data_IF_171500204234
#
_entry.id   IF_171500204234
#
_cell.length_a   1.000
_cell.length_b   1.000
_cell.length_c   1.000
_cell.angle_alpha   90.00
_cell.angle_beta   90.00
_cell.angle_gamma   90.00
#
_symmetry.space_group_name_H-M   'P 1'
#
loop_
_entity.id
_entity.type
_entity.pdbx_description
1 polymer ?
#
# COMPACT_ATOMS: atom_id res chain seq x y z
N UNK A 1 23.75 17.55 -40.60
CA UNK A 1 22.42 16.29 -41.18
C UNK A 1 22.99 15.50 -39.37
N UNK A 2 21.42 15.15 -39.28
CA UNK A 2 20.85 14.85 -38.29
C UNK A 2 19.78 13.40 -38.80
N UNK A 3 19.66 12.53 -38.34
CA UNK A 3 19.19 11.72 -38.37
C UNK A 3 17.44 11.16 -37.49
N UNK A 4 16.39 11.91 -38.11
CA UNK A 4 15.48 11.81 -37.62
C UNK A 4 14.71 10.45 -36.86
N UNK A 5 14.97 10.13 -35.75
CA UNK A 5 14.23 8.85 -35.48
C UNK A 5 12.63 8.54 -35.30
N UNK A 6 12.00 8.19 -35.89
CA UNK A 6 10.75 7.75 -36.02
C UNK A 6 9.97 6.81 -35.58
N UNK A 7 9.41 7.45 -34.18
CA UNK A 7 8.85 6.62 -32.50
C UNK A 7 7.34 6.37 -33.75
N UNK A 8 7.31 4.93 -34.05
CA UNK A 8 6.18 3.91 -34.68
C UNK A 8 5.47 3.59 -33.60
N UNK A 9 4.16 4.18 -33.41
CA UNK A 9 3.03 3.54 -32.31
C UNK A 9 2.82 2.19 -32.83
N UNK A 10 2.45 1.18 -31.72
CA UNK A 10 1.73 0.09 -32.50
C UNK A 10 0.71 -0.11 -31.71
N UNK A 11 -0.61 0.07 -32.41
CA UNK A 11 -1.88 -0.17 -32.17
C UNK A 11 -2.53 -1.64 -31.57
N UNK A 12 -2.50 -1.48 -30.62
CA UNK A 12 -3.65 -2.64 -29.67
C UNK A 12 -4.93 -2.92 -30.92
N UNK A 13 -4.97 -3.54 -31.87
CA UNK A 13 -6.49 -3.88 -32.95
C UNK A 13 -6.92 -4.77 -32.45
N UNK A 14 -8.15 -5.08 -31.38
CA UNK A 14 -8.68 -6.32 -30.87
C UNK A 14 -9.79 -6.95 -32.61
N UNK A 15 -8.97 -7.28 -33.32
CA UNK A 15 -9.38 -8.05 -34.75
C UNK A 15 -10.54 -8.92 -34.14
N UNK A 16 -12.19 -8.61 -33.97
CA UNK A 16 -13.29 -9.45 -33.65
C UNK A 16 -13.46 -10.20 -35.11
N UNK A 17 -13.34 -11.11 -35.10
CA UNK A 17 -13.60 -12.15 -36.52
C UNK A 17 -14.78 -12.73 -36.34
N UNK A 18 -15.64 -12.46 -36.82
CA UNK A 18 -16.97 -12.71 -36.74
C UNK A 18 -17.50 -13.64 -38.07
N UNK A 19 -17.48 -15.53 -37.42
CA UNK A 19 -17.49 -16.39 -38.38
C UNK A 19 -18.63 -16.90 -38.21
N UNK A 20 -19.50 -16.61 -39.13
CA UNK A 20 -20.96 -16.92 -39.41
C UNK A 20 -20.74 -18.59 -39.81
N UNK A 21 -21.10 -19.47 -38.59
CA UNK A 21 -21.55 -21.02 -39.35
C UNK A 21 -23.17 -21.39 -39.24
N UNK A 22 -23.56 -21.38 -40.34
CA UNK A 22 -24.38 -22.21 -40.60
C UNK A 22 -25.26 -23.67 -39.91
N UNK A 23 -26.77 -22.96 -39.24
CA UNK A 23 -27.35 -23.82 -38.51
C UNK A 23 -27.57 -25.28 -39.26
N UNK A 24 -27.01 -26.16 -39.24
CA UNK A 24 -27.70 -27.63 -39.16
C UNK A 24 -28.46 -27.67 -38.19
N UNK A 25 -30.27 -28.02 -38.67
CA UNK A 25 -31.17 -28.61 -37.98
C UNK A 25 -31.08 -30.12 -37.80
N UNK A 26 -30.80 -30.48 -36.86
CA UNK A 26 -30.98 -32.01 -36.25
C UNK A 26 -31.86 -32.44 -35.10
N UNK A 27 -33.02 -32.33 -34.98
CA UNK A 27 -34.14 -33.57 -34.42
C UNK A 27 -33.98 -33.58 -32.98
N UNK A 28 -34.90 -33.50 -32.11
CA UNK A 28 -35.49 -34.25 -31.14
C UNK A 28 -35.35 -35.62 -30.34
N UNK A 29 -35.10 -35.20 -29.47
CA UNK A 29 -35.43 -36.73 -28.52
C UNK A 29 -34.25 -37.27 -27.44
N UNK A 30 -34.10 -36.32 -27.01
CA UNK A 30 -34.19 -37.47 -25.38
C UNK A 30 -34.32 -36.07 -24.06
N UNK A 31 -35.45 -36.64 -23.31
CA UNK A 31 -35.66 -36.33 -22.05
C UNK A 31 -34.50 -37.04 -21.29
N UNK A 32 -33.50 -36.67 -20.98
CA UNK A 32 -33.47 -37.03 -19.40
C UNK A 32 -31.70 -36.80 -19.34
N UNK A 33 -31.34 -35.86 -19.39
CA UNK A 33 -29.98 -35.03 -18.62
C UNK A 33 -30.17 -33.63 -18.23
N UNK A 34 -31.29 -33.58 -17.20
CA UNK A 34 -31.20 -32.49 -16.74
C UNK A 34 -30.73 -32.55 -14.94
N UNK A 35 -29.90 -32.97 -14.76
CA UNK A 35 -29.53 -33.06 -13.47
C UNK A 35 -27.58 -33.07 -12.77
N UNK A 36 -27.34 -32.68 -13.47
CA UNK A 36 -25.63 -32.96 -13.46
C UNK A 36 -24.69 -31.54 -13.18
N UNK A 37 -25.04 -30.44 -13.84
CA UNK A 37 -24.40 -29.17 -14.01
C UNK A 37 -24.79 -28.31 -13.30
N UNK A 38 -25.50 -28.12 -12.19
CA UNK A 38 -25.81 -27.10 -11.01
C UNK A 38 -24.73 -27.23 -9.52
N UNK A 39 -23.67 -28.58 -9.42
CA UNK A 39 -22.63 -28.16 -8.16
C UNK A 39 -21.88 -27.15 -8.61
N UNK A 40 -21.23 -27.09 -10.10
CA UNK A 40 -20.10 -26.55 -10.41
C UNK A 40 -19.93 -25.07 -10.38
N UNK A 41 -21.11 -24.32 -10.44
CA UNK A 41 -20.91 -22.86 -10.15
C UNK A 41 -21.16 -22.51 -8.72
N UNK A 42 -21.34 -23.08 -7.79
CA UNK A 42 -20.94 -22.64 -6.01
C UNK A 42 -19.96 -22.70 -5.52
N UNK A 43 -19.06 -23.58 -6.58
CA UNK A 43 -17.65 -23.25 -5.57
C UNK A 43 -16.21 -22.42 -5.83
N UNK A 44 -16.62 -21.80 -6.90
CA UNK A 44 -15.60 -20.76 -7.28
C UNK A 44 -15.89 -19.60 -6.70
N UNK A 45 -16.97 -18.69 -5.70
CA UNK A 45 -16.97 -17.58 -4.95
C UNK A 45 -16.47 -17.71 -3.57
N UNK A 46 -15.95 -18.95 -3.18
CA UNK A 46 -15.01 -18.89 -1.47
C UNK A 46 -13.95 -18.47 -1.50
N UNK A 47 -12.73 -17.89 -2.55
CA UNK A 47 -12.06 -17.50 -2.20
C UNK A 47 -11.66 -15.64 -2.18
N UNK A 48 -12.75 -15.49 -1.77
CA UNK A 48 -12.50 -13.68 -1.51
C UNK A 48 -11.55 -13.76 -0.43
N UNK A 49 -10.24 -14.01 -0.72
CA UNK A 49 -9.31 -13.94 0.64
C UNK A 49 -9.36 -12.82 1.58
N UNK A 50 -9.39 -12.83 2.65
CA UNK A 50 -9.47 -11.78 3.54
C UNK A 50 -7.80 -11.28 3.01
N UNK A 51 -8.39 -9.57 2.88
CA UNK A 51 -7.30 -8.74 2.74
C UNK A 51 -7.64 -8.48 4.14
N UNK A 52 -6.20 -8.78 4.68
CA UNK A 52 -5.84 -8.12 6.26
C UNK A 52 -5.53 -6.81 5.64
N UNK A 53 -6.58 -6.28 6.44
CA UNK A 53 -6.68 -4.24 6.73
C UNK A 53 -5.54 -4.52 7.35
N UNK A 54 -4.07 -3.82 6.86
CA UNK A 54 -2.98 -3.20 7.25
C UNK A 54 -3.21 -1.99 8.00
N UNK A 55 -2.97 -1.65 9.17
CA UNK A 55 -2.64 -0.61 9.70
C UNK A 55 -2.27 0.77 8.71
N UNK A 56 -2.87 1.95 8.89
CA UNK A 56 -3.01 3.01 8.61
C UNK A 56 -1.88 3.50 9.10
N UNK A 57 -0.37 4.43 8.46
CA UNK A 57 0.23 5.36 9.23
C UNK A 57 -0.25 5.95 10.09
N UNK A 58 -1.35 6.37 10.17
CA UNK A 58 -2.02 7.04 10.88
C UNK A 58 -2.84 6.53 12.55
N UNK A 59 -3.23 5.17 11.66
CA UNK A 59 -3.45 4.50 13.04
C UNK A 59 -2.42 4.18 13.76
N UNK A 60 -1.11 3.42 13.15
CA UNK A 60 -0.21 3.14 13.93
C UNK A 60 0.80 4.18 14.78
N UNK A 61 0.71 5.56 14.39
CA UNK A 61 0.93 6.72 14.74
C UNK A 61 -0.22 6.82 16.04
N UNK A 62 -1.29 6.92 16.28
CA UNK A 62 -2.39 7.14 17.03
C UNK A 62 -2.16 6.39 18.33
N UNK A 63 -1.76 4.52 17.75
CA UNK A 63 -1.40 3.78 18.81
C UNK A 63 -0.09 3.73 19.19
N UNK A 64 0.89 4.20 18.89
CA UNK A 64 2.12 3.95 18.88
C UNK A 64 3.25 5.47 19.96
N UNK A 65 2.82 6.22 19.35
CA UNK A 65 3.33 7.49 19.31
C UNK A 65 2.80 8.85 19.86
N UNK A 66 1.25 8.80 19.49
CA UNK A 66 -0.01 10.03 20.00
C UNK A 66 0.23 10.32 21.80
N UNK A 67 0.71 9.44 22.45
CA UNK A 67 0.71 9.56 23.87
C UNK A 67 1.99 10.24 24.25
N UNK A 68 2.86 10.97 23.57
CA UNK A 68 3.69 11.69 23.74
C UNK A 68 3.87 12.94 23.01
N UNK A 69 3.69 12.76 21.51
CA UNK A 69 3.90 13.05 20.91
C UNK A 69 2.32 14.37 20.62
N UNK A 70 1.35 13.73 21.12
CA UNK A 70 0.05 13.93 20.96
C UNK A 70 -0.89 14.12 19.50
N UNK A 71 -2.28 13.58 19.69
CA UNK A 71 -2.77 13.53 18.11
C UNK A 71 -2.32 14.51 17.15
N UNK A 72 -2.02 15.90 17.21
CA UNK A 72 -2.24 17.01 16.39
C UNK A 72 -0.62 17.38 16.39
N UNK A 73 0.48 16.40 16.74
CA UNK A 73 1.94 16.67 16.57
C UNK A 73 2.52 17.46 17.07
N UNK A 74 1.66 18.03 17.83
CA UNK A 74 2.37 19.42 18.85
C UNK A 74 3.44 18.90 19.85
N UNK A 75 2.80 17.43 20.34
CA UNK A 75 3.95 17.66 21.51
C UNK A 75 3.38 17.62 22.79
N UNK A 76 4.17 17.73 23.96
CA UNK A 76 4.34 18.63 25.47
C UNK A 76 5.20 19.43 25.47
N UNK A 77 4.94 20.69 25.25
CA UNK A 77 5.96 22.13 25.84
C UNK A 77 6.72 21.31 26.62
N UNK A 78 8.59 21.50 26.42
CA UNK A 78 9.78 20.99 27.31
C UNK A 78 9.55 19.53 28.02
N UNK A 79 8.54 18.87 27.12
CA UNK A 79 9.14 17.36 27.59
C UNK A 79 8.85 16.33 27.01
N UNK A 80 8.12 16.54 25.47
CA UNK A 80 8.06 15.95 24.12
C UNK A 80 7.93 16.60 22.79
N UNK A 81 8.84 16.55 22.64
CA UNK A 81 8.99 17.26 21.10
C UNK A 81 8.06 17.36 20.12
N UNK A 82 7.24 18.64 19.24
CA UNK A 82 6.65 19.08 18.35
C UNK A 82 7.38 18.17 17.09
N UNK A 83 6.30 17.31 16.51
CA UNK A 83 6.52 16.55 15.28
C UNK A 83 5.87 17.69 14.09
N UNK A 84 4.81 18.49 14.23
CA UNK A 84 4.04 19.29 13.53
C UNK A 84 5.52 20.85 13.52
N UNK A 85 5.70 20.76 11.80
CA UNK A 85 6.76 21.96 11.41
C UNK A 85 8.19 21.50 11.98
N UNK A 86 8.84 19.96 12.40
CA UNK A 86 9.60 20.28 13.19
C UNK A 86 10.65 19.57 12.39
N UNK A 87 11.97 20.49 12.14
CA UNK A 87 13.25 20.11 11.08
C UNK A 87 13.49 18.97 10.92
N UNK A 88 13.64 17.96 11.75
CA UNK A 88 14.39 16.88 12.04
C UNK A 88 13.11 16.06 10.80
N UNK A 89 11.68 15.88 11.15
CA UNK A 89 10.50 15.36 10.43
C UNK A 89 10.71 16.17 9.09
N UNK A 90 10.58 17.41 8.31
CA UNK A 90 10.95 18.05 7.75
C UNK A 90 12.03 17.79 6.65
N UNK A 91 12.94 16.96 7.56
CA UNK A 91 14.72 16.93 6.33
C UNK A 91 14.03 15.55 6.04
N UNK A 92 15.51 14.46 6.11
CA UNK A 92 14.79 13.24 5.66
C UNK A 92 14.29 12.12 6.64
N UNK A 93 13.77 11.31 5.62
CA UNK A 93 13.15 10.41 6.05
C UNK A 93 14.66 9.48 7.27
N UNK A 94 15.10 9.37 6.86
CA UNK A 94 16.19 8.30 7.19
C UNK A 94 16.58 8.97 8.38
N UNK A 95 16.93 10.44 8.14
CA UNK A 95 17.37 10.94 10.05
C UNK A 95 15.63 10.58 10.93
N UNK A 96 15.14 10.64 10.38
CA UNK A 96 13.74 10.00 11.33
C UNK A 96 13.56 8.71 11.67
N UNK A 97 13.68 7.54 10.34
CA UNK A 97 13.92 6.13 11.24
C UNK A 97 15.04 6.21 11.97
N UNK A 98 16.55 6.71 12.01
CA UNK A 98 17.22 6.78 12.71
C UNK A 98 17.13 6.99 14.32
N UNK A 99 16.30 8.22 14.42
CA UNK A 99 15.43 8.09 15.90
C UNK A 99 14.58 7.08 16.20
N UNK A 100 13.37 6.53 15.39
CA UNK A 100 13.33 5.65 15.69
C UNK A 100 13.77 4.33 16.13
N UNK A 101 14.96 3.85 15.02
CA UNK A 101 15.62 2.41 15.65
C UNK A 101 16.60 2.74 16.57
N UNK A 102 16.91 3.55 16.79
CA UNK A 102 18.28 3.93 17.99
C UNK A 102 17.60 4.68 19.65
N UNK A 103 16.55 5.41 19.42
CA UNK A 103 15.75 6.06 20.04
C UNK A 103 16.38 7.54 20.62
N UNK A 104 16.01 8.59 21.21
CA UNK A 104 16.40 9.91 21.54
C UNK A 104 16.33 10.40 22.72
N UNK A 105 17.16 10.25 24.00
CA UNK A 105 16.19 11.12 25.29
C UNK A 105 15.71 10.25 25.94
N UNK A 106 14.13 10.43 26.09
CA UNK A 106 13.08 9.81 26.71
C UNK A 106 12.40 8.70 25.38
N UNK A 107 12.62 8.93 24.33
CA UNK A 107 12.03 8.12 23.25
C UNK A 107 13.05 7.07 23.50
N UNK A 108 11.76 5.74 23.47
CA UNK A 108 12.59 4.58 23.27
C UNK A 108 13.15 3.94 21.93
N UNK A 109 13.61 2.92 21.99
CA UNK A 109 14.46 2.43 20.63
C UNK A 109 13.27 1.41 20.29
N UNK A 110 12.66 1.38 18.87
CA UNK A 110 11.72 0.59 17.78
C UNK A 110 12.21 -0.30 17.64
N UNK A 111 13.63 -0.51 17.13
CA UNK A 111 14.12 -1.74 16.43
C UNK A 111 13.82 -2.64 16.64
N UNK A 112 13.01 -3.34 17.93
CA UNK A 112 12.54 -4.69 18.44
C UNK A 112 10.76 -4.96 18.60
N UNK A 113 10.39 -3.88 18.17
CA UNK A 113 9.01 -3.58 18.63
C UNK A 113 8.16 -3.01 17.67
N UNK A 114 8.74 -2.69 16.04
CA UNK A 114 7.82 -2.09 14.94
C UNK A 114 8.16 -2.35 13.84
N UNK A 115 7.85 -3.63 12.59
CA UNK A 115 7.79 -3.37 11.85
C UNK A 115 8.60 -2.79 10.72
N UNK A 116 9.70 -2.75 9.89
CA UNK A 116 9.71 -1.54 8.76
C UNK A 116 9.01 -1.43 8.13
N UNK A 117 8.00 -2.00 7.73
CA UNK A 117 6.66 -1.58 6.51
C UNK A 117 5.85 -0.62 7.71
N UNK A 118 5.56 -1.02 8.93
CA UNK A 118 4.68 -0.01 9.63
C UNK A 118 5.52 0.89 10.28
N UNK A 119 6.93 1.00 10.50
CA UNK A 119 7.94 1.62 10.43
C UNK A 119 7.43 3.17 9.54
N UNK A 120 7.64 2.53 8.33
CA UNK A 120 7.55 3.25 6.49
C UNK A 120 6.32 3.96 6.75
N UNK A 121 5.21 3.24 7.46
CA UNK A 121 4.05 4.11 7.60
C UNK A 121 3.50 5.29 7.99
N UNK A 122 4.19 4.69 9.60
CA UNK A 122 4.07 5.90 10.39
C UNK A 122 5.15 7.21 9.50
N UNK A 123 6.37 6.76 9.55
CA UNK A 123 7.42 7.95 9.13
C UNK A 123 6.75 8.74 8.07
N UNK A 124 6.01 8.24 6.97
CA UNK A 124 5.26 8.86 6.17
C UNK A 124 4.14 9.68 6.28
N UNK A 125 3.58 9.11 6.88
CA UNK A 125 2.53 9.48 7.87
C UNK A 125 2.83 11.52 8.45
N UNK A 126 3.86 10.82 9.51
CA UNK A 126 4.40 12.19 10.50
C UNK A 126 4.60 13.08 9.18
N UNK A 127 5.63 12.65 8.46
CA UNK A 127 6.29 13.86 7.43
C UNK A 127 5.49 14.54 6.73
N UNK A 128 3.91 14.13 6.48
CA UNK A 128 3.12 14.89 5.99
C UNK A 128 1.77 14.88 5.98
N UNK A 129 1.57 14.48 7.78
CA UNK A 129 0.47 15.47 8.27
C UNK A 129 1.17 16.59 8.54
N UNK A 130 -0.17 17.11 9.38
CA UNK A 130 0.12 18.77 9.95
C UNK A 130 0.74 19.74 9.29
N UNK A 131 0.68 19.93 8.19
CA UNK A 131 1.59 20.95 7.24
C UNK A 131 2.83 20.13 7.18
N UNK A 132 3.42 19.41 7.47
CA UNK A 132 4.53 18.61 6.73
C UNK A 132 4.63 18.35 5.62
N UNK A 133 5.33 18.31 4.77
CA UNK A 133 5.58 18.25 3.41
C UNK A 133 7.05 17.13 2.91
N UNK A 134 7.08 16.07 3.22
CA UNK A 134 8.56 14.98 3.00
C UNK A 134 7.92 14.03 2.38
N UNK A 135 9.16 13.74 1.74
CA UNK A 135 9.43 12.47 0.72
C UNK A 135 9.37 11.33 1.39
N UNK A 136 9.11 10.18 0.81
CA UNK A 136 8.44 8.60 1.27
C UNK A 136 9.73 7.97 1.41
N UNK A 137 9.28 7.43 2.46
CA UNK A 137 10.38 6.32 3.01
C UNK A 137 10.15 4.95 2.53
N UNK A 138 10.57 4.01 2.17
CA UNK A 138 10.44 2.69 2.19
C UNK A 138 10.94 1.95 3.41
N UNK A 139 10.61 0.50 3.18
CA UNK A 139 10.33 -0.14 4.26
C UNK A 139 11.60 -1.11 4.07
N UNK A 140 12.52 -0.96 2.88
CA UNK A 140 13.76 -1.52 2.43
C UNK A 140 14.65 -1.01 2.95
N UNK A 141 14.26 0.16 2.63
CA UNK A 141 15.63 1.57 2.91
C UNK A 141 15.63 1.60 4.97
N UNK A 142 14.40 1.20 4.97
CA UNK A 142 14.82 1.20 6.93
C UNK A 142 15.32 -0.51 7.23
N UNK A 143 14.74 -1.34 6.52
CA UNK A 143 15.75 -2.39 6.65
C UNK A 143 17.47 -2.17 6.93
N UNK A 144 17.75 -1.22 5.44
CA UNK A 144 19.40 -1.32 5.45
C UNK A 144 19.84 -0.31 6.65
N UNK A 145 19.48 0.24 7.62
CA UNK A 145 19.36 1.47 8.56
C UNK A 145 20.21 0.32 9.79
N UNK A 146 19.61 -0.79 9.64
CA UNK A 146 19.09 -2.09 10.78
C UNK A 146 21.11 -2.16 11.26
#
# INVERSE_FOLDING_TARGET
MLPTFLIRRIGTGCVYSKAMKKQTMLNLNNHNRASFLLPAIVFCFSLAGAALAQDTGEQLFLNSCAECHQRDGKGIPNIYPALAGSEVVRGSGVDVALVMLIGRGEMPSFAGSIADEDMASIINYVRNAWGNNGEEISAQRIEKLR
#
